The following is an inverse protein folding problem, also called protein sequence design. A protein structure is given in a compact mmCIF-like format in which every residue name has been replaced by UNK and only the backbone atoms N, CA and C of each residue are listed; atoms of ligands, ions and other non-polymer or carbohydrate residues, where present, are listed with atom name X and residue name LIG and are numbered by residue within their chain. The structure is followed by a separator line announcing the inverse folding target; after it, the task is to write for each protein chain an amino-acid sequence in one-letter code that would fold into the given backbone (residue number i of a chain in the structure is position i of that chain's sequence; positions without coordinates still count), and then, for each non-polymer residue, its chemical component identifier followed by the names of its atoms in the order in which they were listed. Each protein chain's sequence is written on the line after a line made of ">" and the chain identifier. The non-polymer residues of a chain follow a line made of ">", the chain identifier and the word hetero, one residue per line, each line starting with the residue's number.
data_IF_344454910170
#
_entry.id   IF_344454910170
#
_cell.length_a   1.000
_cell.length_b   1.000
_cell.length_c   1.000
_cell.angle_alpha   90.00
_cell.angle_beta   90.00
_cell.angle_gamma   90.00
#
_symmetry.space_group_name_H-M   'P 1'
#
loop_
_entity.id
_entity.type
_entity.pdbx_description
1 polymer ?
2 branched ?
3 water ?
#
# COMPACT_ATOMS: atom_id res chain seq x y z
N UNK A 37 9.75 15.10 28.73
CA UNK A 37 8.89 15.27 27.56
C UNK A 37 7.99 14.04 27.32
N UNK A 38 6.70 14.31 27.11
CA UNK A 38 5.71 13.27 26.89
C UNK A 38 5.19 13.35 25.45
N UNK A 39 5.46 12.32 24.67
CA UNK A 39 5.00 12.23 23.28
C UNK A 39 3.74 11.40 23.20
N UNK A 40 2.76 11.91 22.44
CA UNK A 40 1.56 11.15 22.12
C UNK A 40 1.73 10.55 20.73
N UNK A 41 1.72 9.22 20.65
CA UNK A 41 2.00 8.47 19.43
C UNK A 41 0.82 7.58 19.09
N UNK A 42 0.23 7.78 17.92
CA UNK A 42 -0.86 6.95 17.41
C UNK A 42 -0.38 6.17 16.19
N UNK A 43 -0.59 4.85 16.21
CA UNK A 43 -0.13 3.98 15.13
C UNK A 43 -1.24 3.04 14.70
N UNK A 44 -1.31 2.78 13.40
CA UNK A 44 -2.28 1.87 12.83
C UNK A 44 -1.88 0.42 13.10
N UNK A 45 -2.84 -0.38 13.57
CA UNK A 45 -2.62 -1.81 13.75
C UNK A 45 -3.06 -2.51 12.47
N UNK A 46 -2.08 -2.88 11.64
CA UNK A 46 -2.32 -3.64 10.45
C UNK A 46 -1.74 -5.04 10.52
N UNK A 47 -1.61 -5.66 9.35
CA UNK A 47 -1.20 -7.06 9.28
C UNK A 47 0.11 -7.37 9.99
N UNK A 48 0.97 -6.36 10.16
CA UNK A 48 2.24 -6.58 10.87
C UNK A 48 2.08 -6.60 12.39
N UNK A 49 0.90 -6.28 12.90
CA UNK A 49 0.67 -6.32 14.34
C UNK A 49 1.08 -5.04 15.05
N UNK A 50 0.60 -4.90 16.29
CA UNK A 50 0.87 -3.73 17.10
C UNK A 50 2.00 -3.93 18.11
N UNK A 51 2.36 -5.19 18.40
CA UNK A 51 3.42 -5.44 19.39
C UNK A 51 4.74 -4.82 18.97
N UNK A 52 5.01 -4.74 17.67
CA UNK A 52 6.26 -4.14 17.23
C UNK A 52 6.33 -2.66 17.61
N UNK A 53 5.19 -1.97 17.62
CA UNK A 53 5.21 -0.56 18.05
C UNK A 53 5.39 -0.45 19.56
N UNK A 54 4.79 -1.37 20.31
CA UNK A 54 5.02 -1.39 21.76
C UNK A 54 6.49 -1.61 22.05
N UNK A 55 7.11 -2.57 21.36
CA UNK A 55 8.51 -2.87 21.64
C UNK A 55 9.42 -1.74 21.16
N UNK A 56 9.11 -1.14 20.01
CA UNK A 56 9.92 -0.03 19.51
C UNK A 56 9.84 1.16 20.46
N UNK A 57 8.62 1.48 20.91
CA UNK A 57 8.45 2.59 21.86
C UNK A 57 9.21 2.30 23.14
N UNK A 58 9.11 1.07 23.65
CA UNK A 58 9.86 0.70 24.84
C UNK A 58 11.36 0.84 24.61
N UNK A 59 11.83 0.44 23.42
CA UNK A 59 13.25 0.51 23.14
C UNK A 59 13.73 1.95 23.05
N UNK A 60 12.89 2.85 22.53
CA UNK A 60 13.29 4.26 22.47
C UNK A 60 13.36 4.86 23.87
N UNK A 61 12.44 4.46 24.75
CA UNK A 61 12.46 4.96 26.13
C UNK A 61 13.65 4.41 26.90
N UNK A 62 14.15 3.23 26.54
CA UNK A 62 15.37 2.74 27.15
C UNK A 62 16.59 3.50 26.63
N UNK A 63 16.58 3.88 25.34
CA UNK A 63 17.67 4.66 24.80
C UNK A 63 17.62 6.10 25.28
N UNK A 64 16.42 6.69 25.32
CA UNK A 64 16.21 8.10 25.65
C UNK A 64 15.40 8.20 26.94
N UNK A 65 16.06 8.17 28.10
CA UNK A 65 15.33 8.17 29.37
C UNK A 65 14.56 9.46 29.66
N UNK A 66 14.72 10.49 28.86
CA UNK A 66 14.02 11.75 29.07
C UNK A 66 12.70 11.84 28.34
N UNK A 67 12.33 10.82 27.56
CA UNK A 67 11.12 10.85 26.75
C UNK A 67 10.20 9.72 27.19
N UNK A 68 8.94 10.06 27.45
CA UNK A 68 7.89 9.10 27.71
C UNK A 68 6.90 9.17 26.56
N UNK A 69 6.51 8.00 26.02
CA UNK A 69 5.61 7.94 24.88
C UNK A 69 4.33 7.25 25.31
N UNK A 70 3.20 7.94 25.12
CA UNK A 70 1.89 7.34 25.27
C UNK A 70 1.49 6.80 23.92
N UNK A 71 1.61 5.48 23.76
CA UNK A 71 1.34 4.82 22.49
C UNK A 71 -0.12 4.40 22.42
N UNK A 72 -0.77 4.73 21.31
CA UNK A 72 -2.09 4.21 20.99
C UNK A 72 -2.00 3.48 19.66
N UNK A 73 -2.29 2.19 19.67
CA UNK A 73 -2.42 1.40 18.45
C UNK A 73 -3.86 0.95 18.31
N UNK A 74 -4.36 0.95 17.08
CA UNK A 74 -5.76 0.58 16.87
C UNK A 74 -5.98 0.30 15.40
N UNK A 75 -6.84 -0.69 15.11
CA UNK A 75 -7.31 -0.89 13.75
C UNK A 75 -8.19 0.27 13.30
N UNK A 76 -8.74 1.05 14.23
CA UNK A 76 -9.54 2.22 13.91
C UNK A 76 -8.88 3.47 14.49
N UNK A 77 -7.64 3.74 14.10
CA UNK A 77 -6.88 4.84 14.68
C UNK A 77 -7.46 6.20 14.28
N UNK A 78 -8.23 6.25 13.19
CA UNK A 78 -8.93 7.48 12.83
C UNK A 78 -9.99 7.84 13.87
N UNK A 79 -10.84 6.87 14.23
CA UNK A 79 -11.87 7.13 15.23
C UNK A 79 -11.31 7.45 16.60
N UNK A 80 -10.08 7.02 16.90
CA UNK A 80 -9.47 7.32 18.20
C UNK A 80 -9.05 8.79 18.27
N UNK A 81 -8.32 9.27 17.26
CA UNK A 81 -7.67 10.56 17.35
C UNK A 81 -8.49 11.71 16.76
N UNK A 82 -9.42 11.42 15.85
CA UNK A 82 -10.19 12.50 15.24
C UNK A 82 -11.03 13.29 16.23
N UNK A 83 -11.75 12.68 17.19
CA UNK A 83 -12.45 13.51 18.19
C UNK A 83 -11.52 14.39 18.99
N UNK A 84 -10.37 13.87 19.42
CA UNK A 84 -9.41 14.70 20.12
C UNK A 84 -8.86 15.83 19.26
N UNK A 85 -8.71 15.59 17.96
CA UNK A 85 -8.19 16.62 17.07
C UNK A 85 -9.18 17.78 16.93
N UNK A 86 -10.44 17.47 16.63
CA UNK A 86 -11.45 18.51 16.51
C UNK A 86 -11.75 19.17 17.84
N UNK A 87 -11.34 18.54 18.95
CA UNK A 87 -11.45 19.12 20.28
C UNK A 87 -10.19 19.88 20.71
N UNK A 88 -9.11 19.78 19.94
CA UNK A 88 -7.88 20.51 20.20
C UNK A 88 -6.72 19.65 20.66
N UNK A 89 -6.98 18.40 21.07
CA UNK A 89 -5.94 17.52 21.59
C UNK A 89 -5.41 16.66 20.44
N UNK A 90 -4.31 17.12 19.83
CA UNK A 90 -3.68 16.39 18.73
C UNK A 90 -2.56 15.49 19.26
N UNK A 91 -2.37 14.32 18.66
CA UNK A 91 -1.15 13.56 18.93
C UNK A 91 0.06 14.24 18.30
N UNK A 92 1.24 13.90 18.83
CA UNK A 92 2.46 14.51 18.33
C UNK A 92 2.96 13.83 17.07
N UNK A 93 2.71 12.55 16.90
CA UNK A 93 3.20 11.78 15.76
C UNK A 93 2.20 10.67 15.47
N UNK A 94 1.91 10.45 14.19
CA UNK A 94 0.91 9.48 13.77
C UNK A 94 1.52 8.56 12.73
N UNK A 95 1.35 7.25 12.92
CA UNK A 95 1.65 6.27 11.89
C UNK A 95 0.33 5.88 11.23
N UNK A 96 0.12 6.36 10.01
CA UNK A 96 -1.05 6.03 9.20
C UNK A 96 -0.79 6.45 7.76
N UNK A 97 -0.78 5.49 6.84
CA UNK A 97 -0.49 5.78 5.45
C UNK A 97 -1.67 6.38 4.72
N UNK A 98 -1.44 6.68 3.44
CA UNK A 98 -2.54 6.97 2.53
C UNK A 98 -3.24 5.67 2.16
N UNK A 99 -4.54 5.77 1.91
CA UNK A 99 -5.31 4.60 1.51
C UNK A 99 -6.29 4.08 2.54
N UNK A 100 -6.35 4.67 3.73
CA UNK A 100 -7.34 4.27 4.71
C UNK A 100 -8.74 4.54 4.17
N UNK A 101 -9.74 3.97 4.86
CA UNK A 101 -11.14 4.17 4.45
C UNK A 101 -11.58 5.59 4.75
N UNK A 102 -11.30 6.08 5.96
CA UNK A 102 -11.63 7.45 6.31
C UNK A 102 -10.84 8.47 5.50
N UNK A 103 -9.69 8.05 4.96
CA UNK A 103 -8.80 8.97 4.28
C UNK A 103 -8.31 10.10 5.18
N UNK A 104 -7.96 9.78 6.42
CA UNK A 104 -7.58 10.82 7.38
C UNK A 104 -6.34 11.56 6.91
N UNK A 105 -5.29 10.80 6.55
CA UNK A 105 -4.04 11.42 6.12
C UNK A 105 -4.26 12.37 4.95
N UNK A 106 -4.98 11.91 3.93
CA UNK A 106 -5.24 12.76 2.77
C UNK A 106 -6.05 14.00 3.16
N UNK A 107 -7.03 13.83 4.06
CA UNK A 107 -7.81 14.97 4.53
C UNK A 107 -6.93 16.01 5.20
N UNK A 108 -6.13 15.60 6.19
CA UNK A 108 -5.24 16.54 6.85
C UNK A 108 -4.23 17.14 5.87
N UNK A 109 -3.83 16.37 4.85
CA UNK A 109 -3.00 16.92 3.79
C UNK A 109 -3.73 18.01 3.02
N UNK A 110 -5.04 17.83 2.81
CA UNK A 110 -5.82 18.84 2.09
C UNK A 110 -5.97 20.11 2.91
N UNK A 111 -6.12 20.00 4.22
CA UNK A 111 -6.22 21.15 5.10
C UNK A 111 -4.87 21.75 5.46
N UNK A 112 -3.80 21.33 4.77
CA UNK A 112 -2.45 21.79 5.08
C UNK A 112 -2.15 21.66 6.58
N UNK A 113 -2.59 20.54 7.16
CA UNK A 113 -2.49 20.30 8.59
C UNK A 113 -1.41 19.31 8.96
N UNK A 114 -0.45 19.07 8.07
CA UNK A 114 0.63 18.12 8.32
C UNK A 114 1.95 18.86 8.26
N UNK A 115 2.76 18.71 9.31
CA UNK A 115 3.99 19.46 9.44
C UNK A 115 5.01 19.07 8.37
N UNK A 116 5.74 20.06 7.88
CA UNK A 116 6.88 19.83 6.99
C UNK A 116 7.99 19.13 7.78
N UNK A 117 8.29 17.89 7.42
CA UNK A 117 9.29 17.13 8.14
C UNK A 117 10.50 16.86 7.25
N UNK A 118 10.75 17.77 6.30
CA UNK A 118 11.91 17.60 5.43
C UNK A 118 13.20 17.56 6.22
N UNK A 119 13.28 18.34 7.30
CA UNK A 119 14.46 18.36 8.14
C UNK A 119 14.69 17.04 8.88
N UNK A 120 13.70 16.14 8.91
CA UNK A 120 13.92 14.84 9.51
C UNK A 120 14.89 14.02 8.67
N UNK A 121 14.94 14.28 7.35
CA UNK A 121 15.88 13.57 6.50
C UNK A 121 17.32 13.87 6.88
N UNK A 122 17.58 15.04 7.47
CA UNK A 122 18.92 15.44 7.83
C UNK A 122 19.25 15.17 9.30
N UNK A 123 18.29 14.71 10.09
CA UNK A 123 18.55 14.54 11.51
C UNK A 123 19.39 13.30 11.79
N UNK A 124 20.18 13.38 12.85
CA UNK A 124 20.93 12.24 13.34
C UNK A 124 19.97 11.19 13.89
N UNK A 125 20.11 9.96 13.41
CA UNK A 125 19.34 8.83 13.93
C UNK A 125 19.74 8.60 15.38
N UNK A 126 18.82 8.70 16.34
CA UNK A 126 19.18 8.42 17.73
C UNK A 126 19.77 7.02 17.87
N UNK A 127 20.81 6.91 18.70
CA UNK A 127 21.56 5.69 18.84
C UNK A 127 22.63 5.47 17.78
N UNK A 128 22.71 6.33 16.77
CA UNK A 128 23.66 6.20 15.68
C UNK A 128 24.20 7.57 15.32
N UNK A 129 25.15 7.62 14.38
CA UNK A 129 25.69 8.89 13.90
C UNK A 129 25.50 9.03 12.40
N UNK A 130 24.45 8.44 11.86
CA UNK A 130 24.09 8.59 10.47
C UNK A 130 22.82 9.43 10.38
N UNK A 131 22.66 10.11 9.25
CA UNK A 131 21.42 10.83 9.04
C UNK A 131 20.35 9.90 8.49
N UNK A 132 19.10 10.33 8.61
CA UNK A 132 18.00 9.53 8.08
C UNK A 132 18.18 9.30 6.58
N UNK A 133 18.56 10.35 5.84
CA UNK A 133 18.67 10.20 4.39
C UNK A 133 19.84 9.31 3.99
N UNK A 134 20.92 9.30 4.79
CA UNK A 134 22.03 8.40 4.52
C UNK A 134 21.61 6.94 4.55
N UNK A 135 20.58 6.61 5.34
CA UNK A 135 20.14 5.23 5.50
C UNK A 135 19.02 4.84 4.56
N UNK A 136 18.24 5.80 4.05
CA UNK A 136 17.11 5.45 3.20
C UNK A 136 17.57 4.81 1.90
N UNK A 137 16.83 3.79 1.46
CA UNK A 137 17.06 3.15 0.18
C UNK A 137 16.60 4.11 -0.92
N UNK A 138 17.00 3.84 -2.16
CA UNK A 138 16.54 4.66 -3.27
C UNK A 138 15.07 4.40 -3.56
N UNK A 139 14.46 5.36 -4.24
CA UNK A 139 13.10 5.18 -4.73
C UNK A 139 12.05 5.01 -3.65
N UNK A 140 12.21 5.72 -2.53
CA UNK A 140 11.17 5.73 -1.50
C UNK A 140 10.74 7.13 -1.13
N UNK A 141 11.53 8.16 -1.43
CA UNK A 141 11.11 9.55 -1.28
C UNK A 141 10.65 10.00 -2.65
N UNK A 142 9.35 10.26 -2.78
CA UNK A 142 8.76 10.63 -4.04
C UNK A 142 7.39 11.24 -3.87
N UNK A 143 6.49 10.96 -4.81
CA UNK A 143 5.19 11.61 -4.78
C UNK A 143 4.36 11.19 -3.56
N UNK A 144 4.57 9.97 -3.07
CA UNK A 144 3.88 9.51 -1.85
C UNK A 144 4.34 10.30 -0.63
N UNK A 145 5.64 10.58 -0.53
CA UNK A 145 6.19 11.31 0.61
C UNK A 145 6.07 12.82 0.45
N UNK A 146 6.01 13.31 -0.80
CA UNK A 146 5.87 14.72 -1.12
C UNK A 146 4.54 14.91 -1.84
N UNK A 147 3.41 14.84 -1.13
CA UNK A 147 2.11 14.78 -1.83
C UNK A 147 1.78 16.05 -2.59
N UNK A 148 2.43 17.16 -2.29
CA UNK A 148 2.29 18.39 -3.09
C UNK A 148 3.32 18.47 -4.20
N UNK A 149 4.20 17.47 -4.33
CA UNK A 149 5.04 17.34 -5.49
C UNK A 149 6.19 18.32 -5.59
N UNK A 150 6.76 18.73 -4.46
CA UNK A 150 7.89 19.63 -4.53
C UNK A 150 9.15 19.00 -4.00
N UNK A 151 9.95 19.79 -3.27
CA UNK A 151 11.08 19.26 -2.56
C UNK A 151 10.82 19.15 -1.06
N UNK A 152 9.57 19.28 -0.65
CA UNK A 152 9.19 19.23 0.76
C UNK A 152 8.54 17.89 1.08
N UNK A 153 9.08 17.21 2.08
CA UNK A 153 8.59 15.90 2.49
C UNK A 153 7.63 16.06 3.66
N UNK A 154 6.43 15.50 3.51
CA UNK A 154 5.41 15.57 4.55
C UNK A 154 5.04 14.23 5.15
N UNK A 155 5.29 13.12 4.46
CA UNK A 155 4.99 11.79 4.98
C UNK A 155 6.26 10.95 4.88
N UNK A 156 6.89 10.68 6.02
CA UNK A 156 8.11 9.89 6.02
C UNK A 156 7.79 8.42 5.78
N UNK A 157 8.60 7.72 4.99
CA UNK A 157 8.23 6.37 4.57
C UNK A 157 8.26 5.37 5.72
N UNK A 158 7.24 4.51 5.74
CA UNK A 158 7.12 3.46 6.73
C UNK A 158 7.02 2.13 6.00
N UNK A 159 7.79 1.14 6.48
CA UNK A 159 7.86 -0.19 5.87
C UNK A 159 8.48 -0.11 4.48
N UNK A 160 8.36 -1.20 3.71
CA UNK A 160 9.03 -1.35 2.42
C UNK A 160 8.58 -2.65 1.77
N UNK A 161 7.26 -2.83 1.64
CA UNK A 161 6.78 -4.15 1.29
C UNK A 161 6.41 -4.24 -0.17
N UNK A 162 6.95 -5.21 -0.90
CA UNK A 162 6.50 -5.42 -2.28
C UNK A 162 5.05 -5.86 -2.33
N UNK A 163 4.32 -5.32 -3.31
CA UNK A 163 2.97 -5.75 -3.61
C UNK A 163 2.89 -6.23 -5.05
N UNK A 164 2.00 -7.17 -5.28
CA UNK A 164 1.76 -7.73 -6.59
C UNK A 164 0.59 -8.67 -6.52
N UNK A 165 0.81 -9.94 -6.87
CA UNK A 165 -0.20 -10.98 -6.78
C UNK A 165 0.31 -12.08 -5.86
N UNK A 166 -0.47 -12.39 -4.83
CA UNK A 166 -0.16 -13.46 -3.89
C UNK A 166 -1.05 -14.64 -4.22
N UNK A 167 -0.46 -15.85 -4.19
CA UNK A 167 -1.19 -17.06 -4.52
C UNK A 167 -0.56 -18.23 -3.76
N UNK A 168 -1.10 -19.42 -3.99
CA UNK A 168 -0.55 -20.64 -3.41
C UNK A 168 0.34 -21.29 -4.46
N UNK A 169 1.65 -21.24 -4.21
CA UNK A 169 2.62 -21.76 -5.18
C UNK A 169 2.39 -23.25 -5.46
N UNK A 170 2.01 -24.01 -4.43
CA UNK A 170 1.84 -25.44 -4.59
C UNK A 170 0.61 -25.77 -5.44
N UNK A 171 -0.48 -25.03 -5.23
CA UNK A 171 -1.70 -25.30 -5.99
C UNK A 171 -1.49 -25.06 -7.48
N UNK A 172 -0.73 -24.02 -7.82
CA UNK A 172 -0.48 -23.72 -9.23
C UNK A 172 0.39 -24.80 -9.87
N UNK A 173 1.41 -25.27 -9.16
CA UNK A 173 2.27 -26.33 -9.70
C UNK A 173 1.54 -27.67 -9.77
N UNK A 174 0.65 -27.94 -8.83
CA UNK A 174 -0.08 -29.21 -8.86
C UNK A 174 -0.98 -29.32 -10.09
N UNK A 175 -1.53 -28.21 -10.56
CA UNK A 175 -2.39 -28.22 -11.73
C UNK A 175 -1.63 -28.02 -13.04
N UNK A 176 -0.30 -28.08 -13.01
CA UNK A 176 0.49 -27.87 -14.20
C UNK A 176 0.44 -26.46 -14.76
N UNK A 177 0.05 -25.48 -13.96
CA UNK A 177 -0.04 -24.09 -14.41
C UNK A 177 1.23 -23.33 -14.08
N UNK A 178 1.55 -22.36 -14.93
CA UNK A 178 2.67 -21.46 -14.71
C UNK A 178 2.16 -20.06 -14.46
N UNK A 179 2.97 -19.26 -13.79
CA UNK A 179 2.57 -17.89 -13.48
C UNK A 179 2.49 -17.06 -14.75
N UNK A 180 1.33 -16.49 -15.08
CA UNK A 180 1.22 -15.68 -16.30
C UNK A 180 2.06 -14.40 -16.19
N UNK A 181 2.64 -14.01 -17.31
CA UNK A 181 3.30 -12.71 -17.42
C UNK A 181 2.45 -11.68 -18.16
N UNK A 182 1.45 -12.12 -18.93
CA UNK A 182 0.52 -11.23 -19.61
C UNK A 182 -0.91 -11.56 -19.20
N UNK A 183 -1.82 -10.65 -19.53
CA UNK A 183 -3.22 -10.82 -19.17
C UNK A 183 -3.94 -11.80 -20.09
N UNK A 184 -3.49 -11.93 -21.34
CA UNK A 184 -4.01 -13.00 -22.19
C UNK A 184 -3.78 -14.36 -21.52
N UNK A 185 -2.57 -14.58 -21.03
CA UNK A 185 -2.29 -15.81 -20.28
C UNK A 185 -3.10 -15.87 -19.00
N UNK A 186 -3.33 -14.73 -18.36
CA UNK A 186 -4.01 -14.71 -17.06
C UNK A 186 -5.47 -15.10 -17.21
N UNK A 187 -6.13 -14.67 -18.28
CA UNK A 187 -7.53 -15.04 -18.49
C UNK A 187 -7.68 -16.46 -19.01
N UNK A 188 -6.74 -16.93 -19.83
CA UNK A 188 -6.75 -18.34 -20.24
C UNK A 188 -6.57 -19.25 -19.04
N UNK A 189 -5.71 -18.85 -18.10
CA UNK A 189 -5.62 -19.57 -16.83
C UNK A 189 -6.94 -19.51 -16.08
N UNK A 190 -7.57 -18.32 -16.06
CA UNK A 190 -8.88 -18.20 -15.42
C UNK A 190 -9.89 -19.18 -15.98
N UNK A 191 -9.89 -19.36 -17.31
CA UNK A 191 -10.78 -20.35 -17.91
C UNK A 191 -10.41 -21.77 -17.46
N UNK A 192 -9.12 -22.09 -17.48
CA UNK A 192 -8.67 -23.41 -17.03
C UNK A 192 -9.04 -23.65 -15.57
N UNK A 193 -8.86 -22.63 -14.73
CA UNK A 193 -9.22 -22.77 -13.32
C UNK A 193 -10.73 -22.84 -13.14
N UNK A 194 -11.48 -22.05 -13.91
CA UNK A 194 -12.93 -22.07 -13.81
C UNK A 194 -13.50 -23.46 -14.07
N UNK A 195 -12.91 -24.18 -15.03
CA UNK A 195 -13.34 -25.54 -15.31
C UNK A 195 -13.09 -26.49 -14.14
N UNK A 196 -12.15 -26.16 -13.25
CA UNK A 196 -11.90 -26.94 -12.06
C UNK A 196 -12.59 -26.36 -10.82
N UNK A 197 -13.54 -25.45 -11.01
CA UNK A 197 -14.24 -24.88 -9.87
C UNK A 197 -13.43 -23.94 -9.02
N UNK A 198 -12.50 -23.20 -9.61
CA UNK A 198 -11.67 -22.26 -8.88
C UNK A 198 -11.79 -20.89 -9.53
N UNK A 199 -12.16 -19.88 -8.74
CA UNK A 199 -12.17 -18.51 -9.22
C UNK A 199 -10.75 -18.01 -9.44
N UNK A 200 -10.56 -17.21 -10.49
CA UNK A 200 -9.22 -16.74 -10.80
C UNK A 200 -8.72 -15.77 -9.74
N UNK A 201 -9.59 -14.89 -9.25
CA UNK A 201 -9.14 -13.66 -8.61
C UNK A 201 -10.07 -13.25 -7.47
N UNK A 202 -9.48 -12.63 -6.46
CA UNK A 202 -10.24 -11.98 -5.39
C UNK A 202 -9.36 -10.88 -4.81
N UNK A 203 -9.94 -10.07 -3.93
CA UNK A 203 -9.15 -9.03 -3.30
C UNK A 203 -9.66 -8.79 -1.89
N UNK A 204 -8.78 -8.33 -0.98
CA UNK A 204 -9.22 -8.08 0.41
C UNK A 204 -10.24 -6.96 0.50
N UNK A 205 -9.83 -5.73 0.17
CA UNK A 205 -10.74 -4.60 0.02
C UNK A 205 -10.41 -3.89 -1.28
N UNK A 206 -11.37 -3.09 -1.76
CA UNK A 206 -11.17 -2.36 -3.01
C UNK A 206 -9.96 -1.45 -2.92
N UNK A 207 -9.65 -0.95 -1.72
CA UNK A 207 -8.49 -0.10 -1.55
C UNK A 207 -7.19 -0.74 -1.97
N UNK A 208 -7.12 -2.08 -1.93
CA UNK A 208 -5.89 -2.77 -2.34
C UNK A 208 -5.56 -2.58 -3.81
N UNK A 209 -6.42 -1.90 -4.58
CA UNK A 209 -6.12 -1.63 -5.99
C UNK A 209 -5.21 -0.44 -6.19
N UNK A 210 -4.77 0.23 -5.12
CA UNK A 210 -3.75 1.26 -5.27
C UNK A 210 -2.46 0.67 -5.80
N UNK A 211 -1.98 -0.40 -5.17
CA UNK A 211 -0.78 -1.08 -5.67
C UNK A 211 -1.05 -1.74 -7.02
N UNK A 212 -2.20 -2.40 -7.16
CA UNK A 212 -2.56 -3.03 -8.43
C UNK A 212 -2.54 -2.03 -9.57
N UNK A 213 -3.25 -0.90 -9.40
CA UNK A 213 -3.30 0.08 -10.48
C UNK A 213 -1.95 0.75 -10.70
N UNK A 214 -1.16 0.94 -9.64
CA UNK A 214 0.19 1.49 -9.82
C UNK A 214 0.99 0.62 -10.79
N UNK A 215 0.96 -0.70 -10.57
CA UNK A 215 1.64 -1.61 -11.48
C UNK A 215 0.98 -1.61 -12.85
N UNK A 216 -0.33 -1.83 -12.90
CA UNK A 216 -1.03 -1.98 -14.18
C UNK A 216 -0.91 -0.72 -15.04
N UNK A 217 -1.08 0.45 -14.44
CA UNK A 217 -0.96 1.70 -15.20
C UNK A 217 0.44 1.86 -15.77
N UNK A 218 1.46 1.63 -14.93
CA UNK A 218 2.84 1.75 -15.40
C UNK A 218 3.18 0.65 -16.40
N UNK A 219 2.64 -0.55 -16.18
CA UNK A 219 2.86 -1.64 -17.12
C UNK A 219 2.43 -1.25 -18.53
N UNK A 220 1.28 -0.57 -18.64
CA UNK A 220 0.66 -0.34 -19.93
C UNK A 220 1.25 0.88 -20.61
N UNK A 221 1.38 1.98 -19.86
CA UNK A 221 1.72 3.26 -20.46
C UNK A 221 3.13 3.76 -20.22
N UNK A 222 3.78 3.28 -19.18
CA UNK A 222 5.13 3.71 -18.87
C UNK A 222 5.15 4.70 -17.71
N UNK A 223 6.36 5.17 -17.42
CA UNK A 223 6.56 6.01 -16.24
C UNK A 223 5.88 7.37 -16.39
N UNK A 224 6.12 8.06 -17.50
CA UNK A 224 5.54 9.39 -17.67
C UNK A 224 4.02 9.33 -17.63
N UNK A 225 3.43 8.36 -18.33
CA UNK A 225 1.97 8.20 -18.29
C UNK A 225 1.50 7.96 -16.86
N UNK A 226 2.27 7.21 -16.06
CA UNK A 226 1.89 6.96 -14.67
C UNK A 226 1.85 8.26 -13.88
N UNK A 227 2.93 9.05 -13.92
CA UNK A 227 2.95 10.33 -13.21
C UNK A 227 1.80 11.22 -13.68
N UNK A 228 1.46 11.17 -14.96
CA UNK A 228 0.37 11.99 -15.49
C UNK A 228 -0.96 11.62 -14.86
N UNK A 229 -1.22 10.33 -14.68
CA UNK A 229 -2.44 9.91 -13.98
C UNK A 229 -2.41 10.43 -12.54
N UNK A 230 -1.33 10.16 -11.82
CA UNK A 230 -1.23 10.58 -10.43
C UNK A 230 -1.33 12.09 -10.25
N UNK A 231 -1.00 12.87 -11.28
CA UNK A 231 -1.00 14.33 -11.17
C UNK A 231 -2.12 14.98 -11.99
N UNK A 232 -3.03 14.18 -12.54
CA UNK A 232 -4.30 14.67 -13.10
C UNK A 232 -4.10 15.43 -14.41
N UNK A 233 -3.20 14.94 -15.26
CA UNK A 233 -3.09 15.53 -16.60
C UNK A 233 -4.44 15.48 -17.30
N UNK A 234 -4.81 16.59 -17.93
CA UNK A 234 -6.12 16.70 -18.54
C UNK A 234 -6.35 15.59 -19.56
N UNK A 235 -7.53 14.98 -19.51
CA UNK A 235 -7.97 13.96 -20.45
C UNK A 235 -7.11 12.70 -20.42
N UNK A 236 -6.33 12.49 -19.36
CA UNK A 236 -5.47 11.31 -19.31
C UNK A 236 -6.30 10.02 -19.26
N UNK A 237 -7.49 10.07 -18.66
CA UNK A 237 -8.36 8.91 -18.59
C UNK A 237 -9.07 8.61 -19.91
N UNK A 238 -8.95 9.51 -20.90
CA UNK A 238 -9.44 9.23 -22.24
C UNK A 238 -8.38 8.63 -23.14
N UNK A 239 -7.15 8.45 -22.67
CA UNK A 239 -6.11 7.84 -23.48
C UNK A 239 -6.35 6.34 -23.64
N UNK A 240 -5.74 5.78 -24.68
CA UNK A 240 -5.87 4.35 -24.93
C UNK A 240 -5.23 3.53 -23.82
N UNK A 241 -4.19 4.07 -23.17
CA UNK A 241 -3.51 3.32 -22.11
C UNK A 241 -4.35 3.27 -20.85
N UNK A 242 -4.96 4.39 -20.47
CA UNK A 242 -5.85 4.40 -19.31
C UNK A 242 -7.09 3.56 -19.56
N UNK A 243 -7.65 3.65 -20.78
CA UNK A 243 -8.78 2.80 -21.11
C UNK A 243 -8.42 1.33 -20.99
N UNK A 244 -7.20 0.97 -21.41
CA UNK A 244 -6.80 -0.43 -21.34
C UNK A 244 -6.63 -0.90 -19.90
N UNK A 245 -6.15 -0.03 -19.01
CA UNK A 245 -6.10 -0.38 -17.61
C UNK A 245 -7.50 -0.65 -17.05
N UNK A 246 -8.49 0.12 -17.49
CA UNK A 246 -9.85 -0.08 -17.00
C UNK A 246 -10.49 -1.31 -17.63
N UNK A 247 -10.33 -1.50 -18.95
CA UNK A 247 -10.87 -2.69 -19.60
C UNK A 247 -10.34 -3.97 -18.95
N UNK A 248 -9.04 -4.03 -18.75
CA UNK A 248 -8.44 -5.22 -18.14
C UNK A 248 -9.02 -5.48 -16.77
N UNK A 249 -9.09 -4.44 -15.93
CA UNK A 249 -9.64 -4.61 -14.59
C UNK A 249 -11.15 -4.89 -14.64
N UNK A 250 -11.86 -4.24 -15.56
CA UNK A 250 -13.28 -4.52 -15.73
C UNK A 250 -13.52 -5.99 -16.04
N UNK A 251 -12.80 -6.51 -17.04
CA UNK A 251 -12.94 -7.93 -17.38
C UNK A 251 -12.60 -8.81 -16.19
N UNK A 252 -11.59 -8.43 -15.40
CA UNK A 252 -11.17 -9.24 -14.26
C UNK A 252 -12.27 -9.36 -13.21
N UNK A 253 -12.71 -8.22 -12.66
CA UNK A 253 -13.63 -8.24 -11.53
C UNK A 253 -15.07 -8.56 -11.91
N UNK A 254 -15.40 -8.59 -13.20
CA UNK A 254 -16.76 -8.94 -13.63
C UNK A 254 -16.89 -10.34 -14.20
N UNK A 255 -15.78 -10.95 -14.66
CA UNK A 255 -15.85 -12.28 -15.25
C UNK A 255 -14.97 -13.34 -14.57
N UNK A 256 -13.98 -12.93 -13.78
CA UNK A 256 -13.05 -13.88 -13.18
C UNK A 256 -12.89 -13.66 -11.68
N UNK A 257 -13.95 -13.21 -11.01
CA UNK A 257 -13.88 -12.83 -9.60
C UNK A 257 -14.62 -13.85 -8.75
N UNK A 258 -14.07 -14.14 -7.57
CA UNK A 258 -14.76 -14.98 -6.61
C UNK A 258 -16.10 -14.34 -6.25
N UNK A 259 -17.20 -15.08 -6.31
CA UNK A 259 -18.52 -14.45 -6.09
C UNK A 259 -18.68 -13.86 -4.71
N UNK A 260 -17.94 -14.34 -3.71
CA UNK A 260 -18.06 -13.85 -2.33
C UNK A 260 -17.22 -12.62 -2.06
N UNK A 261 -16.54 -12.07 -3.07
CA UNK A 261 -15.48 -11.09 -2.82
C UNK A 261 -16.02 -9.77 -2.31
N UNK A 262 -16.98 -9.18 -3.03
CA UNK A 262 -17.47 -7.85 -2.66
C UNK A 262 -18.12 -7.86 -1.29
N UNK A 263 -18.90 -8.91 -0.99
CA UNK A 263 -19.56 -9.00 0.30
C UNK A 263 -18.60 -9.02 1.47
N UNK A 264 -17.36 -9.46 1.25
CA UNK A 264 -16.34 -9.50 2.27
C UNK A 264 -15.29 -8.40 2.10
N UNK A 265 -15.47 -7.51 1.12
CA UNK A 265 -14.48 -6.49 0.79
C UNK A 265 -14.67 -5.27 1.69
N UNK A 266 -14.38 -5.47 2.97
CA UNK A 266 -14.52 -4.43 3.98
C UNK A 266 -13.47 -4.67 5.06
N UNK A 267 -13.40 -3.72 6.00
CA UNK A 267 -12.36 -3.76 7.02
C UNK A 267 -12.54 -4.90 7.99
N UNK A 268 -13.76 -5.44 8.12
CA UNK A 268 -14.03 -6.51 9.08
C UNK A 268 -13.87 -7.89 8.46
N UNK A 269 -14.15 -8.03 7.17
CA UNK A 269 -14.23 -9.34 6.54
C UNK A 269 -13.18 -9.56 5.46
N UNK A 270 -12.27 -8.61 5.26
CA UNK A 270 -11.29 -8.74 4.18
C UNK A 270 -10.48 -10.04 4.29
N UNK A 271 -10.24 -10.51 5.51
CA UNK A 271 -9.51 -11.75 5.70
C UNK A 271 -10.25 -12.96 5.16
N UNK A 272 -11.58 -12.88 5.06
CA UNK A 272 -12.34 -13.97 4.46
C UNK A 272 -11.90 -14.20 3.02
N UNK A 273 -11.84 -13.12 2.22
CA UNK A 273 -11.37 -13.23 0.85
C UNK A 273 -9.93 -13.74 0.80
N UNK A 274 -9.09 -13.27 1.71
CA UNK A 274 -7.73 -13.79 1.79
C UNK A 274 -7.71 -15.27 2.15
N UNK A 275 -8.65 -15.72 2.99
CA UNK A 275 -8.71 -17.14 3.32
C UNK A 275 -9.02 -18.00 2.09
N UNK A 276 -9.75 -17.45 1.11
CA UNK A 276 -10.08 -18.24 -0.08
C UNK A 276 -8.83 -18.63 -0.85
N UNK A 277 -7.75 -17.84 -0.72
CA UNK A 277 -6.47 -18.25 -1.29
C UNK A 277 -5.92 -19.46 -0.55
N UNK A 278 -5.89 -19.41 0.78
CA UNK A 278 -5.41 -20.53 1.57
C UNK A 278 -6.28 -21.76 1.40
N UNK A 279 -7.55 -21.60 1.03
CA UNK A 279 -8.45 -22.73 0.85
C UNK A 279 -8.41 -23.31 -0.56
N UNK A 280 -7.84 -22.59 -1.52
CA UNK A 280 -7.79 -23.06 -2.89
C UNK A 280 -9.02 -22.77 -3.72
N UNK A 281 -9.91 -21.88 -3.27
CA UNK A 281 -11.09 -21.50 -4.04
C UNK A 281 -10.83 -20.27 -4.92
N UNK A 282 -9.72 -19.58 -4.69
CA UNK A 282 -9.30 -18.46 -5.53
C UNK A 282 -7.81 -18.60 -5.77
N UNK A 283 -7.38 -18.28 -6.99
CA UNK A 283 -5.97 -18.38 -7.32
C UNK A 283 -5.18 -17.18 -6.80
N UNK A 284 -5.56 -15.97 -7.22
CA UNK A 284 -4.73 -14.80 -7.01
C UNK A 284 -5.46 -13.73 -6.20
N UNK A 285 -4.68 -12.89 -5.54
CA UNK A 285 -5.19 -11.69 -4.90
C UNK A 285 -4.08 -10.65 -4.87
N UNK A 286 -4.42 -9.36 -4.96
CA UNK A 286 -3.39 -8.32 -4.81
C UNK A 286 -3.15 -8.07 -3.33
N UNK A 287 -1.88 -8.11 -2.93
CA UNK A 287 -1.54 -8.06 -1.52
C UNK A 287 -0.05 -7.81 -1.37
N UNK A 288 0.39 -7.63 -0.11
CA UNK A 288 1.78 -7.43 0.23
C UNK A 288 2.29 -8.37 1.29
N UNK A 289 3.52 -8.16 1.76
CA UNK A 289 4.20 -9.13 2.61
C UNK A 289 3.60 -9.23 4.01
N UNK A 290 2.80 -8.25 4.44
CA UNK A 290 2.11 -8.37 5.71
C UNK A 290 1.16 -9.56 5.74
N UNK A 291 0.84 -10.14 4.58
CA UNK A 291 -0.12 -11.24 4.53
C UNK A 291 0.38 -12.44 5.31
N UNK A 292 1.70 -12.61 5.41
CA UNK A 292 2.25 -13.80 6.05
C UNK A 292 1.95 -13.78 7.55
N UNK A 293 2.21 -12.65 8.20
CA UNK A 293 1.92 -12.56 9.64
C UNK A 293 0.44 -12.41 9.90
N UNK A 294 -0.28 -11.73 9.00
CA UNK A 294 -1.71 -11.50 9.17
C UNK A 294 -2.51 -12.79 9.15
N UNK A 295 -2.08 -13.76 8.35
CA UNK A 295 -2.74 -15.06 8.24
C UNK A 295 -1.92 -16.15 8.93
N UNK A 296 -1.14 -15.77 9.95
CA UNK A 296 -0.28 -16.72 10.65
C UNK A 296 -1.08 -17.86 11.25
N UNK A 297 -2.22 -17.55 11.88
CA UNK A 297 -3.01 -18.52 12.61
C UNK A 297 -4.15 -19.10 11.77
N UNK A 298 -3.96 -19.19 10.46
CA UNK A 298 -5.10 -19.60 9.66
C UNK A 298 -4.87 -20.98 9.05
N UNK A 299 -5.91 -21.81 8.99
CA UNK A 299 -5.79 -23.09 8.29
C UNK A 299 -5.53 -22.88 6.81
N UNK A 300 -4.96 -23.91 6.17
CA UNK A 300 -4.64 -23.83 4.76
C UNK A 300 -4.55 -25.25 4.20
N UNK A 301 -4.67 -25.35 2.88
CA UNK A 301 -4.59 -26.64 2.21
C UNK A 301 -3.22 -27.28 2.43
N UNK A 302 -3.20 -28.61 2.34
CA UNK A 302 -1.97 -29.35 2.59
C UNK A 302 -0.88 -28.97 1.59
N UNK A 303 0.32 -28.75 2.11
CA UNK A 303 1.43 -28.37 1.26
C UNK A 303 1.45 -26.92 0.84
N UNK A 304 0.59 -26.09 1.45
CA UNK A 304 0.53 -24.68 1.10
C UNK A 304 1.90 -24.03 1.23
N UNK A 305 2.30 -23.31 0.19
CA UNK A 305 3.50 -22.47 0.19
C UNK A 305 3.13 -21.14 -0.46
N UNK A 306 3.58 -20.05 0.17
CA UNK A 306 3.26 -18.73 -0.37
C UNK A 306 3.89 -18.55 -1.75
N UNK A 307 3.10 -17.99 -2.66
CA UNK A 307 3.59 -17.59 -3.97
C UNK A 307 3.38 -16.11 -4.19
N UNK A 308 4.33 -15.48 -4.87
CA UNK A 308 4.31 -14.05 -5.12
C UNK A 308 4.78 -13.79 -6.54
N UNK A 309 4.18 -12.80 -7.20
CA UNK A 309 4.51 -12.52 -8.59
C UNK A 309 4.01 -11.13 -8.94
N UNK A 310 4.69 -10.45 -9.86
CA UNK A 310 4.19 -9.15 -10.32
C UNK A 310 2.81 -9.29 -10.96
N UNK A 311 2.06 -8.20 -10.91
CA UNK A 311 0.86 -8.12 -11.75
C UNK A 311 1.29 -8.31 -13.21
N UNK A 312 0.56 -9.07 -14.01
CA UNK A 312 0.95 -9.22 -15.42
C UNK A 312 0.78 -7.92 -16.18
N UNK A 313 1.58 -7.78 -17.24
CA UNK A 313 1.44 -6.64 -18.15
C UNK A 313 0.52 -7.06 -19.30
N UNK A 314 0.41 -6.22 -20.33
CA UNK A 314 -0.47 -6.51 -21.45
C UNK A 314 0.28 -6.97 -22.69
N UNK A 315 1.57 -6.66 -22.82
CA UNK A 315 2.33 -6.90 -24.03
C UNK A 315 3.53 -7.79 -23.72
N UNK A 316 3.74 -8.80 -24.56
CA UNK A 316 4.94 -9.64 -24.45
C UNK A 316 6.20 -8.79 -24.46
N UNK A 317 7.12 -9.10 -23.56
CA UNK A 317 8.33 -8.34 -23.44
C UNK A 317 8.21 -7.04 -22.69
N UNK A 318 7.01 -6.69 -22.23
CA UNK A 318 6.85 -5.49 -21.45
C UNK A 318 7.40 -5.63 -20.05
N UNK A 319 7.87 -4.52 -19.50
CA UNK A 319 8.30 -4.51 -18.11
C UNK A 319 7.10 -4.75 -17.21
N UNK A 320 7.30 -5.59 -16.19
CA UNK A 320 6.34 -5.75 -15.11
C UNK A 320 6.86 -4.99 -13.89
N UNK A 321 5.97 -4.28 -13.22
CA UNK A 321 6.34 -3.45 -12.08
C UNK A 321 5.77 -4.04 -10.79
N UNK A 322 6.60 -4.04 -9.75
CA UNK A 322 6.20 -4.38 -8.40
C UNK A 322 6.04 -3.08 -7.63
N UNK A 323 4.99 -2.98 -6.83
CA UNK A 323 4.70 -1.74 -6.11
C UNK A 323 5.44 -1.73 -4.77
N UNK A 324 6.25 -0.71 -4.55
CA UNK A 324 6.88 -0.48 -3.25
C UNK A 324 5.82 0.11 -2.34
N UNK A 325 5.16 -0.76 -1.58
CA UNK A 325 4.06 -0.36 -0.70
C UNK A 325 4.63 0.15 0.61
N UNK A 326 4.51 1.44 0.84
CA UNK A 326 4.91 2.05 2.10
C UNK A 326 3.69 2.69 2.76
N UNK A 327 3.74 2.77 4.07
CA UNK A 327 2.83 3.62 4.81
C UNK A 327 3.62 4.85 5.27
N UNK A 328 3.00 5.68 6.09
CA UNK A 328 3.59 6.97 6.41
C UNK A 328 3.59 7.21 7.91
N UNK A 329 4.60 7.93 8.37
CA UNK A 329 4.63 8.49 9.71
C UNK A 329 4.73 10.00 9.58
N UNK A 330 3.94 10.74 10.37
CA UNK A 330 3.84 12.17 10.16
C UNK A 330 3.49 12.87 11.46
N UNK A 331 3.70 14.18 11.47
CA UNK A 331 3.48 15.02 12.62
C UNK A 331 2.43 16.07 12.28
N UNK A 332 1.33 16.15 13.02
CA UNK A 332 0.34 17.20 12.76
C UNK A 332 0.94 18.58 12.99
N UNK A 333 0.42 19.56 12.25
CA UNK A 333 0.84 20.93 12.46
C UNK A 333 0.41 21.45 13.83
N UNK A 334 -0.65 20.89 14.40
CA UNK A 334 -1.11 21.31 15.71
C UNK A 334 -0.43 20.56 16.85
N UNK A 335 0.50 19.65 16.55
CA UNK A 335 1.22 18.94 17.61
C UNK A 335 2.00 19.91 18.48
N UNK A 336 2.08 19.60 19.77
CA UNK A 336 2.73 20.45 20.75
C UNK A 336 4.19 20.11 21.00
N UNK A 337 4.67 18.95 20.54
CA UNK A 337 6.05 18.52 20.77
C UNK A 337 6.68 18.09 19.46
N UNK A 338 6.65 18.97 18.46
CA UNK A 338 7.13 18.60 17.13
C UNK A 338 8.60 18.22 17.15
N UNK A 339 9.40 18.91 17.96
CA UNK A 339 10.84 18.63 17.95
C UNK A 339 11.12 17.25 18.55
N UNK A 340 10.43 16.89 19.64
CA UNK A 340 10.65 15.58 20.23
C UNK A 340 10.10 14.48 19.32
N UNK A 341 8.99 14.75 18.63
CA UNK A 341 8.45 13.75 17.71
C UNK A 341 9.35 13.55 16.51
N UNK A 342 9.97 14.62 16.00
CA UNK A 342 10.91 14.48 14.89
C UNK A 342 12.09 13.61 15.29
N UNK A 343 12.64 13.84 16.48
CA UNK A 343 13.76 13.03 16.93
C UNK A 343 13.35 11.57 17.08
N UNK A 344 12.13 11.32 17.58
CA UNK A 344 11.65 9.95 17.68
C UNK A 344 11.36 9.36 16.30
N UNK A 345 10.84 10.18 15.39
CA UNK A 345 10.64 9.72 14.01
C UNK A 345 11.96 9.24 13.42
N UNK A 346 13.05 9.97 13.67
CA UNK A 346 14.35 9.56 13.16
C UNK A 346 14.76 8.20 13.71
N UNK A 347 14.37 7.90 14.95
CA UNK A 347 14.71 6.61 15.54
C UNK A 347 14.04 5.44 14.84
N UNK A 348 12.96 5.69 14.10
CA UNK A 348 12.28 4.61 13.39
C UNK A 348 13.10 4.07 12.22
N UNK A 349 14.17 4.76 11.84
CA UNK A 349 15.07 4.29 10.80
C UNK A 349 16.38 3.74 11.37
N UNK A 350 16.45 3.56 12.68
CA UNK A 350 17.61 2.97 13.33
C UNK A 350 17.66 1.46 13.09
N UNK A 351 18.87 0.92 13.20
CA UNK A 351 19.04 -0.54 13.16
C UNK A 351 18.22 -1.22 14.25
N UNK A 352 18.18 -0.64 15.44
CA UNK A 352 17.41 -1.23 16.54
C UNK A 352 15.92 -1.28 16.18
N UNK A 353 15.36 -0.16 15.72
CA UNK A 353 13.96 -0.15 15.32
C UNK A 353 13.70 -1.12 14.17
N UNK A 354 14.62 -1.19 13.21
CA UNK A 354 14.42 -2.06 12.06
C UNK A 354 14.35 -3.52 12.47
N UNK A 355 15.20 -3.93 13.42
CA UNK A 355 15.23 -5.33 13.83
C UNK A 355 13.97 -5.72 14.59
N UNK A 356 13.35 -4.77 15.29
CA UNK A 356 12.09 -5.07 15.97
C UNK A 356 10.95 -5.18 14.97
N UNK A 357 10.83 -4.19 14.09
CA UNK A 357 9.81 -4.23 13.04
C UNK A 357 9.93 -5.50 12.20
N UNK A 358 11.15 -5.95 11.93
CA UNK A 358 11.37 -7.06 11.00
C UNK A 358 10.80 -8.38 11.49
N UNK A 359 10.49 -8.51 12.79
CA UNK A 359 10.09 -9.80 13.33
C UNK A 359 8.78 -10.30 12.71
N UNK A 360 7.90 -9.40 12.29
CA UNK A 360 6.63 -9.76 11.68
C UNK A 360 6.62 -9.50 10.18
N UNK A 361 7.76 -9.20 9.58
CA UNK A 361 7.87 -8.92 8.17
C UNK A 361 7.93 -7.46 7.79
N UNK A 362 7.81 -6.55 8.76
CA UNK A 362 7.84 -5.11 8.49
C UNK A 362 9.29 -4.71 8.28
N UNK A 363 9.66 -4.47 7.03
CA UNK A 363 11.03 -4.15 6.66
C UNK A 363 11.11 -2.64 6.47
N UNK A 364 11.85 -1.96 7.33
CA UNK A 364 12.00 -0.52 7.21
C UNK A 364 12.88 -0.19 5.99
N UNK A 365 12.58 0.90 5.26
CA UNK A 365 13.26 1.19 4.00
C UNK A 365 14.67 1.75 4.19
N UNK A 366 15.48 1.03 4.95
CA UNK A 366 16.87 1.41 5.16
C UNK A 366 17.76 0.43 4.41
N UNK A 367 18.96 0.90 4.06
CA UNK A 367 19.85 0.11 3.23
C UNK A 367 20.29 -1.16 3.94
N UNK A 368 20.39 -2.24 3.17
CA UNK A 368 20.81 -3.52 3.70
C UNK A 368 19.76 -4.28 4.48
N UNK A 369 18.55 -3.74 4.63
CA UNK A 369 17.55 -4.38 5.45
C UNK A 369 16.89 -5.58 4.75
N UNK A 370 17.17 -5.79 3.47
CA UNK A 370 16.74 -7.00 2.78
C UNK A 370 17.87 -8.02 2.65
N UNK A 371 19.09 -7.66 3.04
CA UNK A 371 20.11 -8.68 3.31
C UNK A 371 19.67 -9.50 4.51
N UNK A 372 20.02 -10.79 4.48
CA UNK A 372 19.70 -11.71 5.56
C UNK A 372 18.20 -11.68 5.89
N UNK A 373 17.40 -11.96 4.86
CA UNK A 373 15.95 -11.97 5.02
C UNK A 373 15.48 -13.25 5.68
N UNK A 374 14.38 -13.15 6.42
CA UNK A 374 13.70 -14.34 6.90
C UNK A 374 13.24 -15.17 5.71
N UNK A 375 13.13 -16.49 5.92
CA UNK A 375 12.80 -17.39 4.82
C UNK A 375 11.42 -17.09 4.26
N UNK A 376 10.46 -16.76 5.12
CA UNK A 376 9.10 -16.55 4.66
C UNK A 376 8.93 -15.26 3.86
N UNK A 377 9.96 -14.41 3.81
CA UNK A 377 9.96 -13.21 2.98
C UNK A 377 10.71 -13.39 1.66
N UNK A 378 11.45 -14.50 1.50
CA UNK A 378 12.30 -14.64 0.31
C UNK A 378 11.48 -14.73 -0.96
N UNK A 379 10.36 -15.47 -0.93
CA UNK A 379 9.55 -15.59 -2.15
C UNK A 379 9.07 -14.23 -2.62
N UNK A 380 8.83 -13.31 -1.69
CA UNK A 380 8.32 -11.99 -2.05
C UNK A 380 9.42 -11.13 -2.67
N UNK A 381 10.54 -10.97 -1.96
CA UNK A 381 11.58 -10.09 -2.45
C UNK A 381 12.31 -10.67 -3.65
N UNK A 382 12.34 -12.00 -3.79
CA UNK A 382 13.00 -12.62 -4.95
C UNK A 382 12.34 -12.24 -6.26
N UNK A 383 11.09 -11.77 -6.23
CA UNK A 383 10.43 -11.34 -7.46
C UNK A 383 11.11 -10.13 -8.07
N UNK A 384 11.82 -9.33 -7.27
CA UNK A 384 12.59 -8.22 -7.82
C UNK A 384 13.73 -8.67 -8.71
N UNK A 385 14.19 -9.91 -8.56
CA UNK A 385 15.30 -10.44 -9.34
C UNK A 385 14.86 -11.04 -10.66
N UNK A 386 13.57 -11.00 -10.99
CA UNK A 386 13.11 -11.55 -12.26
C UNK A 386 13.52 -10.63 -13.41
N UNK A 387 13.67 -11.22 -14.59
CA UNK A 387 14.03 -10.46 -15.77
C UNK A 387 12.95 -9.45 -16.12
N UNK A 388 13.38 -8.22 -16.40
CA UNK A 388 12.50 -7.14 -16.84
C UNK A 388 11.38 -6.89 -15.82
N UNK A 389 11.75 -6.87 -14.55
CA UNK A 389 10.82 -6.57 -13.46
C UNK A 389 11.44 -5.46 -12.63
N UNK A 390 10.72 -4.35 -12.49
CA UNK A 390 11.23 -3.19 -11.77
C UNK A 390 10.24 -2.70 -10.73
N UNK A 391 10.51 -1.54 -10.14
CA UNK A 391 9.70 -1.00 -9.07
C UNK A 391 8.88 0.20 -9.54
N UNK A 392 7.67 0.31 -8.98
CA UNK A 392 6.81 1.47 -9.15
C UNK A 392 6.33 1.88 -7.77
N UNK A 393 6.12 3.18 -7.59
CA UNK A 393 5.72 3.70 -6.28
C UNK A 393 5.05 5.05 -6.48
N UNK A 394 4.27 5.44 -5.48
CA UNK A 394 3.61 6.73 -5.47
C UNK A 394 2.11 6.61 -5.25
N UNK A 395 1.50 7.77 -5.05
CA UNK A 395 0.07 7.87 -4.86
C UNK A 395 -0.42 9.13 -5.57
N UNK A 396 -1.69 9.47 -5.39
CA UNK A 396 -2.25 10.62 -6.06
C UNK A 396 -1.76 11.92 -5.45
N UNK A 397 -1.63 12.94 -6.30
CA UNK A 397 -1.20 14.25 -5.83
C UNK A 397 -2.24 14.87 -4.90
N UNK A 398 -1.76 15.54 -3.86
CA UNK A 398 -2.62 16.27 -2.94
C UNK A 398 -2.61 17.76 -3.20
N UNK A 399 -2.10 18.20 -4.35
CA UNK A 399 -1.98 19.61 -4.68
C UNK A 399 -3.31 20.24 -5.08
N UNK A 400 -4.38 19.46 -5.18
CA UNK A 400 -5.68 19.99 -5.57
C UNK A 400 -6.77 19.15 -4.94
N UNK A 401 -7.92 19.79 -4.68
CA UNK A 401 -9.04 19.11 -4.06
C UNK A 401 -10.34 19.75 -4.52
N UNK A 402 -11.38 18.93 -4.69
CA UNK A 402 -12.69 19.38 -5.13
C UNK A 402 -13.73 18.82 -4.17
N UNK A 403 -14.59 19.69 -3.64
CA UNK A 403 -15.64 19.25 -2.74
C UNK A 403 -16.58 18.28 -3.45
N UNK A 404 -16.93 17.20 -2.75
CA UNK A 404 -17.79 16.17 -3.28
C UNK A 404 -17.13 15.17 -4.21
N UNK A 405 -15.89 15.41 -4.64
CA UNK A 405 -15.15 14.52 -5.51
C UNK A 405 -14.05 13.82 -4.72
N UNK A 406 -13.75 12.58 -5.13
CA UNK A 406 -12.63 11.84 -4.54
C UNK A 406 -12.10 10.88 -5.60
N UNK A 407 -10.91 11.16 -6.13
CA UNK A 407 -10.37 10.34 -7.20
C UNK A 407 -10.11 8.92 -6.72
N UNK A 408 -9.76 8.75 -5.44
CA UNK A 408 -9.51 7.41 -4.92
C UNK A 408 -10.79 6.60 -4.81
N UNK A 409 -11.91 7.25 -4.49
CA UNK A 409 -13.20 6.56 -4.58
C UNK A 409 -13.51 6.17 -6.02
N UNK A 410 -13.22 7.06 -6.96
CA UNK A 410 -13.60 6.81 -8.34
C UNK A 410 -12.75 5.73 -8.99
N UNK A 411 -11.51 5.56 -8.55
CA UNK A 411 -10.67 4.52 -9.15
C UNK A 411 -10.68 3.22 -8.35
N UNK A 412 -10.54 3.31 -7.02
CA UNK A 412 -10.37 2.12 -6.19
C UNK A 412 -11.71 1.58 -5.70
N UNK A 413 -12.46 2.38 -4.94
CA UNK A 413 -13.72 1.90 -4.37
C UNK A 413 -14.72 1.54 -5.46
N UNK A 414 -14.62 2.16 -6.63
CA UNK A 414 -15.55 1.88 -7.72
C UNK A 414 -15.40 0.47 -8.28
N UNK A 415 -14.35 -0.27 -7.89
CA UNK A 415 -14.25 -1.67 -8.30
C UNK A 415 -15.39 -2.48 -7.68
N UNK A 416 -15.68 -2.26 -6.39
CA UNK A 416 -16.79 -2.95 -5.76
C UNK A 416 -18.07 -2.73 -6.55
N UNK A 417 -18.30 -1.50 -7.00
CA UNK A 417 -19.50 -1.20 -7.77
C UNK A 417 -19.44 -1.87 -9.13
N UNK A 418 -18.29 -1.75 -9.82
CA UNK A 418 -18.11 -2.39 -11.12
C UNK A 418 -18.27 -3.90 -11.01
N UNK A 419 -17.64 -4.50 -9.99
CA UNK A 419 -17.78 -5.94 -9.78
C UNK A 419 -19.22 -6.33 -9.50
N UNK A 420 -20.00 -5.42 -8.91
CA UNK A 420 -21.40 -5.71 -8.58
C UNK A 420 -22.35 -5.49 -9.74
N UNK A 421 -21.87 -4.96 -10.86
CA UNK A 421 -22.73 -4.66 -11.98
C UNK A 421 -23.44 -3.33 -11.89
N UNK A 422 -23.10 -2.48 -10.92
CA UNK A 422 -23.73 -1.19 -10.74
C UNK A 422 -23.09 -0.09 -11.59
N UNK A 423 -21.92 -0.34 -12.16
CA UNK A 423 -21.21 0.67 -12.93
C UNK A 423 -20.65 0.02 -14.20
N UNK A 424 -20.99 0.59 -15.36
CA UNK A 424 -20.45 0.08 -16.60
C UNK A 424 -19.02 0.57 -16.80
N UNK A 425 -18.35 -0.02 -17.79
CA UNK A 425 -17.00 0.42 -18.12
C UNK A 425 -16.99 1.88 -18.58
N UNK A 426 -17.95 2.26 -19.41
CA UNK A 426 -18.02 3.64 -19.88
C UNK A 426 -18.31 4.60 -18.72
N UNK A 427 -19.18 4.19 -17.80
CA UNK A 427 -19.45 5.01 -16.62
C UNK A 427 -18.21 5.14 -15.74
N UNK A 428 -17.41 4.07 -15.65
CA UNK A 428 -16.18 4.14 -14.87
C UNK A 428 -15.21 5.15 -15.46
N UNK A 429 -14.99 5.09 -16.77
CA UNK A 429 -14.07 6.02 -17.42
C UNK A 429 -14.57 7.45 -17.33
N UNK A 430 -15.86 7.67 -17.62
CA UNK A 430 -16.41 9.02 -17.61
C UNK A 430 -16.27 9.67 -16.24
N UNK A 431 -16.48 8.90 -15.17
CA UNK A 431 -16.36 9.46 -13.83
C UNK A 431 -14.91 9.82 -13.52
N UNK A 432 -13.98 8.92 -13.82
CA UNK A 432 -12.57 9.17 -13.56
C UNK A 432 -12.07 10.37 -14.35
N UNK A 433 -12.46 10.48 -15.62
CA UNK A 433 -12.03 11.60 -16.43
C UNK A 433 -12.63 12.91 -15.90
N UNK A 434 -13.88 12.86 -15.44
CA UNK A 434 -14.51 14.08 -14.93
C UNK A 434 -13.85 14.54 -13.65
N UNK A 435 -13.68 13.63 -12.68
CA UNK A 435 -13.05 13.99 -11.42
C UNK A 435 -11.62 14.46 -11.64
N UNK A 436 -10.85 13.71 -12.44
CA UNK A 436 -9.45 14.07 -12.67
C UNK A 436 -9.34 15.44 -13.34
N UNK A 437 -10.18 15.72 -14.34
CA UNK A 437 -10.15 17.03 -14.98
C UNK A 437 -10.56 18.14 -14.01
N UNK A 438 -11.55 17.89 -13.15
CA UNK A 438 -11.94 18.86 -12.13
C UNK A 438 -10.76 19.16 -11.20
N UNK A 439 -10.08 18.11 -10.74
CA UNK A 439 -8.88 18.31 -9.92
C UNK A 439 -7.80 19.04 -10.69
N UNK A 440 -7.73 18.81 -12.01
CA UNK A 440 -6.77 19.54 -12.84
C UNK A 440 -7.08 21.03 -12.83
N UNK A 441 -8.35 21.40 -12.72
CA UNK A 441 -8.74 22.80 -12.83
C UNK A 441 -8.31 23.61 -11.60
N UNK A 442 -8.27 22.99 -10.44
CA UNK A 442 -7.86 23.70 -9.22
C UNK A 442 -6.35 23.99 -9.20
#
# INVERSE_FOLDING_TARGET
>A
MTHFSTVKRVIALAGAGAMLFSVAACGGVTASDGGKTTLKFAAFEGGYGADMYKEVVAAYEKLNPDVKIELTTSKKIEDEITPGMKAGNYPDIVELGQGSTSGLTETLLKDKAIEDVTDVLDMKVPGENKTVKDKLVDGVIGLYTNPYGGDKTYLMPMYYSPSGLVYNKTLLEQNGWKMPTTWDEMFKLGDEAKAKGISLFTYPTAGYFDAFFNALLADIGGDQFYQDVMTYKKDVWKTDEAKEALETTYKLVTEYLNPDTVGYANAQDFTKNQQSILDGKSLFMPNGTWIVNEMKDAPRTSGFEWGFAPVPTVKNGGTRYINTTIEAVWIPAKAKNKEAAKKFMAYLYSDEAASIFAKTGAIQPIKGNTDDLASDMKVFYDAYNEDNVKAVAGSFSATATVEGKNIKDDLYNAVDSVASGKTTLQQWQDKLNETSNALNAAAKQ
#
